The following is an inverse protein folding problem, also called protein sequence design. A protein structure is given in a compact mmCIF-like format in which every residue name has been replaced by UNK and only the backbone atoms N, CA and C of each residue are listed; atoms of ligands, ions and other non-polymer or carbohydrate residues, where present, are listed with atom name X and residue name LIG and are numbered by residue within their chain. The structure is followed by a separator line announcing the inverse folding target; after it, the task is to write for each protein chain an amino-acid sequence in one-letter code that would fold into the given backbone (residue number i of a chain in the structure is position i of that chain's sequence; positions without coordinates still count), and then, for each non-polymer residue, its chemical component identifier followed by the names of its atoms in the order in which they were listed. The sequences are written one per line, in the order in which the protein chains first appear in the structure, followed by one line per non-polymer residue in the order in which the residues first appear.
data_IF_765625036338
#
_entry.id   IF_765625036338
#
_cell.length_a   1.000
_cell.length_b   1.000
_cell.length_c   1.000
_cell.angle_alpha   90.00
_cell.angle_beta   90.00
_cell.angle_gamma   90.00
#
_symmetry.space_group_name_H-M   'P 1'
#
loop_
_entity.id
_entity.type
_entity.pdbx_description
1 polymer ?
#
# COMPACT_ATOMS: atom_id res chain seq x y z
N UNK A 1 20.12 1.26 10.45
CA UNK A 1 19.77 2.27 10.65
C UNK A 1 18.94 3.25 9.84
N UNK A 2 19.46 3.54 8.48
CA UNK A 2 18.85 5.04 7.97
C UNK A 2 17.30 4.01 6.95
N UNK A 3 17.59 3.09 6.78
CA UNK A 3 16.93 2.51 5.68
C UNK A 3 15.40 1.43 6.69
N UNK A 4 15.98 1.59 8.16
CA UNK A 4 14.89 1.09 8.80
C UNK A 4 14.10 1.91 9.54
N UNK A 5 14.12 3.62 9.73
CA UNK A 5 13.63 4.48 10.10
C UNK A 5 12.69 4.57 8.81
N UNK A 6 13.08 4.79 7.61
CA UNK A 6 12.36 5.04 6.32
C UNK A 6 11.53 3.82 6.29
N UNK A 7 11.33 2.61 6.33
CA UNK A 7 10.63 1.54 6.65
C UNK A 7 9.65 1.94 7.50
N UNK A 8 9.78 1.94 8.86
CA UNK A 8 8.93 2.09 9.76
C UNK A 8 7.84 3.72 9.76
N UNK A 9 8.64 4.53 9.34
CA UNK A 9 7.54 5.67 9.14
C UNK A 9 6.91 5.73 7.72
N UNK A 10 7.82 5.11 6.88
CA UNK A 10 6.96 5.43 5.43
C UNK A 10 5.93 4.52 5.05
N UNK A 11 6.19 2.96 5.65
CA UNK A 11 4.97 1.55 5.29
C UNK A 11 3.59 2.55 5.80
N UNK A 12 3.65 2.78 7.25
CA UNK A 12 2.42 3.10 7.78
C UNK A 12 1.74 4.46 6.87
N UNK A 13 2.56 5.37 6.30
CA UNK A 13 1.82 6.17 5.33
C UNK A 13 1.47 5.75 3.96
N UNK A 14 2.32 4.81 3.69
CA UNK A 14 1.95 4.33 2.41
C UNK A 14 0.63 2.95 2.51
N UNK A 15 0.62 2.68 3.53
CA UNK A 15 -0.86 1.85 4.28
C UNK A 15 -2.17 2.82 4.20
N UNK A 16 -2.04 4.16 4.92
CA UNK A 16 -3.39 4.92 4.75
C UNK A 16 -3.86 5.14 3.31
N UNK A 17 -2.88 5.59 2.52
CA UNK A 17 -2.87 6.15 1.20
C UNK A 17 -3.93 4.77 0.46
N UNK A 18 -3.05 3.37 0.72
CA UNK A 18 -3.62 2.14 0.01
C UNK A 18 -5.25 2.00 0.62
N UNK A 19 -4.99 2.25 1.78
CA UNK A 19 -6.37 2.58 2.50
C UNK A 19 -7.54 3.11 1.53
N UNK A 20 -7.22 4.60 1.57
CA UNK A 20 -7.93 5.87 0.91
C UNK A 20 -7.76 5.20 -0.63
N UNK A 21 -7.19 4.54 -1.19
CA UNK A 21 -7.31 3.93 -2.55
C UNK A 21 -8.22 3.01 -2.78
N UNK A 22 -7.98 2.05 -2.29
CA UNK A 22 -9.42 1.13 -2.09
C UNK A 22 -10.74 1.71 -1.74
N UNK A 23 -11.29 2.41 -1.18
CA UNK A 23 -12.07 3.28 -0.89
C UNK A 23 -12.64 3.78 -2.13
N UNK A 24 -11.59 4.66 -2.92
CA UNK A 24 -11.53 5.15 -4.47
C UNK A 24 -12.04 4.31 -5.53
N UNK A 25 -11.81 3.50 -5.40
CA UNK A 25 -11.70 2.25 -6.17
C UNK A 25 -13.25 1.78 -6.25
N UNK A 26 -13.65 1.50 -4.81
CA UNK A 26 -15.16 1.08 -4.41
C UNK A 26 -15.92 2.15 -5.01
N UNK A 27 -16.02 3.27 -4.86
CA UNK A 27 -16.95 4.43 -5.05
C UNK A 27 -16.78 4.59 -6.72
N UNK A 28 -15.81 4.50 -7.28
CA UNK A 28 -15.82 4.29 -8.99
C UNK A 28 -15.98 3.27 -9.98
N UNK A 29 -15.75 1.75 -9.10
CA UNK A 29 -16.65 0.89 -9.73
C UNK A 29 -18.02 1.13 -9.26
N UNK A 30 -18.73 1.50 -8.28
CA UNK A 30 -20.04 2.28 -8.08
C UNK A 30 -20.67 3.10 -9.23
N UNK A 31 -19.61 3.79 -9.87
CA UNK A 31 -20.33 5.10 -10.49
C UNK A 31 -19.94 4.55 -12.20
N UNK A 32 -19.53 3.25 -12.24
CA UNK A 32 -19.22 2.66 -13.45
C UNK A 32 -18.17 2.97 -14.05
N UNK A 33 -17.28 3.99 -13.60
CA UNK A 33 -15.51 4.42 -13.97
C UNK A 33 -14.58 3.12 -14.59
N UNK A 34 -14.39 3.58 -15.15
CA UNK A 34 -12.72 2.56 -15.16
C UNK A 34 -11.85 2.53 -14.00
N UNK A 35 -11.59 1.74 -13.26
CA UNK A 35 -10.55 1.58 -12.56
C UNK A 35 -9.32 0.82 -12.13
N UNK A 36 -9.20 0.22 -13.73
CA UNK A 36 -8.14 -0.23 -14.04
C UNK A 36 -6.67 0.35 -13.08
N UNK A 37 -6.56 1.95 -13.65
CA UNK A 37 -5.39 2.30 -13.16
C UNK A 37 -4.98 2.54 -11.88
N UNK A 38 -6.60 2.75 -10.80
CA UNK A 38 -6.46 2.63 -9.50
C UNK A 38 -6.24 1.30 -8.86
N UNK A 39 -6.35 0.32 -9.52
CA UNK A 39 -6.19 -1.20 -9.45
C UNK A 39 -4.86 -1.31 -9.08
N UNK A 40 -4.37 -0.75 -10.51
CA UNK A 40 -2.54 -1.06 -10.37
C UNK A 40 -1.70 -0.75 -9.33
N UNK A 41 -2.33 0.70 -9.59
CA UNK A 41 -1.65 1.71 -8.26
C UNK A 41 -1.67 0.49 -6.84
N UNK A 42 -3.10 0.63 -6.51
CA UNK A 42 -3.59 -0.18 -5.39
C UNK A 42 -2.85 -1.61 -5.26
N UNK A 43 -2.63 -2.32 -6.39
CA UNK A 43 -1.48 -3.46 -5.94
C UNK A 43 -0.09 -3.51 -6.11
N UNK A 44 0.41 -2.12 -6.46
CA UNK A 44 1.99 -1.75 -6.03
C UNK A 44 1.99 -1.41 -4.73
N UNK A 45 1.12 -0.69 -4.43
CA UNK A 45 1.34 -0.24 -2.96
C UNK A 45 0.99 -1.10 -2.13
N UNK A 46 -0.34 -2.16 -2.02
CA UNK A 46 -0.35 -3.31 -1.46
C UNK A 46 1.06 -4.81 -1.58
N UNK A 47 1.73 -4.82 -2.84
CA UNK A 47 2.85 -5.18 -2.75
C UNK A 47 4.01 -4.69 -1.85
N UNK A 48 4.48 -3.15 -1.54
CA UNK A 48 5.18 -2.93 -1.31
C UNK A 48 4.79 -2.97 0.39
N UNK A 49 3.29 -2.96 0.80
CA UNK A 49 3.16 -3.44 2.37
C UNK A 49 3.53 -4.67 2.89
N UNK A 50 3.08 -5.61 2.05
CA UNK A 50 3.37 -6.88 2.52
C UNK A 50 4.90 -7.12 2.07
N UNK A 51 5.79 -6.53 0.88
CA UNK A 51 7.35 -6.51 1.10
C UNK A 51 7.89 -6.26 2.55
N UNK A 52 7.46 -4.96 3.07
CA UNK A 52 7.80 -4.63 4.24
C UNK A 52 7.70 -5.21 5.33
N UNK A 53 6.38 -5.78 5.76
CA UNK A 53 6.29 -6.69 6.39
C UNK A 53 7.05 -7.85 6.85
N UNK A 54 7.07 -8.55 5.21
CA UNK A 54 7.98 -10.20 5.28
C UNK A 54 9.64 -9.43 5.51
N UNK A 55 10.01 -8.25 5.78
CA UNK A 55 11.00 -7.98 5.67
C UNK A 55 11.61 -7.49 6.81
N UNK A 56 10.44 -6.89 7.88
CA UNK A 56 10.55 -6.07 9.12
C UNK A 56 10.39 -8.17 9.76
N UNK A 57 9.67 -9.06 9.63
CA UNK A 57 9.92 -10.30 10.47
C UNK A 57 11.07 -10.71 10.14
N UNK A 58 11.99 -10.85 8.85
CA UNK A 58 13.24 -11.14 8.71
C UNK A 58 14.23 -10.81 9.59
N UNK A 59 14.14 -9.43 9.52
CA UNK A 59 15.35 -8.63 10.42
C UNK A 59 14.83 -9.00 11.89
N UNK A 60 13.68 -9.21 12.85
CA UNK A 60 13.70 -9.35 13.63
C UNK A 60 13.80 -10.52 14.19
N UNK A 61 14.39 -11.88 13.46
CA UNK A 61 14.59 -12.87 13.87
C UNK A 61 16.26 -13.29 14.14
#
# INVERSE_FOLDING_TARGET
MIMEYIFAFLTPIIAIIFFIKCVTIAKKIKKGEDVFHETVLGAIMFGFIIFSIIWSGMMSG
#
